data_IF_264721942448
#
_entry.id   IF_264721942448
#
_cell.length_a   1.000
_cell.length_b   1.000
_cell.length_c   1.000
_cell.angle_alpha   90.00
_cell.angle_beta   90.00
_cell.angle_gamma   90.00
#
_symmetry.space_group_name_H-M   'P 1'
#
loop_
_entity.id
_entity.type
_entity.pdbx_description
1 polymer ?
#
# COMPACT_ATOMS: atom_id res chain seq x y z
N UNK A 1 -13.63 -34.91 -53.32
CA UNK A 1 -13.61 -34.90 -51.89
C UNK A 1 -12.34 -34.59 -50.99
N UNK A 2 -11.54 -35.39 -51.02
CA UNK A 2 -10.52 -36.15 -50.28
C UNK A 2 -9.79 -34.09 -49.91
N UNK A 3 -9.08 -33.90 -51.31
CA UNK A 3 -8.37 -32.76 -50.91
C UNK A 3 -9.09 -31.27 -49.91
N UNK A 4 -9.90 -31.02 -50.01
CA UNK A 4 -11.09 -30.12 -49.22
C UNK A 4 -11.33 -30.89 -47.78
N UNK A 5 -10.80 -31.97 -47.49
CA UNK A 5 -10.77 -32.26 -46.06
C UNK A 5 -9.84 -32.02 -45.57
N UNK A 6 -8.75 -32.37 -46.71
CA UNK A 6 -7.01 -32.26 -45.95
C UNK A 6 -7.01 -30.60 -45.96
N UNK A 7 -7.56 -30.21 -46.54
CA UNK A 7 -7.41 -28.27 -46.44
C UNK A 7 -7.85 -28.07 -44.83
N UNK A 8 -9.20 -28.64 -44.90
CA UNK A 8 -9.83 -27.73 -43.61
C UNK A 8 -9.19 -28.22 -42.37
N UNK A 9 -8.76 -29.79 -42.47
CA UNK A 9 -7.84 -30.08 -41.17
C UNK A 9 -6.18 -29.26 -41.33
N UNK A 10 -5.81 -29.14 -42.24
CA UNK A 10 -4.10 -28.22 -42.00
C UNK A 10 -4.94 -27.20 -41.55
N UNK A 11 -5.90 -26.20 -42.31
CA UNK A 11 -6.17 -25.12 -41.50
C UNK A 11 -6.30 -25.23 -39.98
N UNK A 12 -7.56 -26.30 -39.37
CA UNK A 12 -7.86 -26.64 -38.19
C UNK A 12 -6.30 -26.74 -37.25
N UNK A 13 -5.75 -27.31 -37.83
CA UNK A 13 -4.21 -27.52 -36.97
C UNK A 13 -3.29 -26.18 -36.63
N UNK A 14 -3.07 -25.51 -38.13
CA UNK A 14 -2.61 -24.20 -38.32
C UNK A 14 -3.21 -23.51 -36.97
N UNK A 15 -4.69 -23.11 -36.93
CA UNK A 15 -5.21 -22.17 -35.96
C UNK A 15 -4.91 -22.59 -34.80
N UNK A 16 -5.47 -23.87 -34.16
CA UNK A 16 -5.21 -24.58 -33.13
C UNK A 16 -3.53 -24.23 -32.10
N UNK A 17 -2.27 -24.30 -33.10
CA UNK A 17 -1.13 -23.91 -32.69
C UNK A 17 -1.00 -22.62 -32.88
N UNK A 18 -1.64 -21.43 -33.74
CA UNK A 18 -1.26 -20.11 -33.22
C UNK A 18 -1.90 -20.15 -31.76
N UNK A 19 -3.92 -20.54 -31.31
CA UNK A 19 -4.03 -20.14 -30.61
C UNK A 19 -3.09 -20.47 -29.03
N UNK A 20 -2.72 -21.77 -29.33
CA UNK A 20 -1.98 -22.21 -28.43
C UNK A 20 -0.65 -21.10 -28.11
N UNK A 21 0.33 -20.93 -29.29
CA UNK A 21 1.15 -20.09 -29.04
C UNK A 21 0.76 -18.69 -28.55
N UNK A 22 -0.40 -18.45 -28.64
CA UNK A 22 -0.43 -16.59 -28.61
C UNK A 22 -1.21 -16.89 -27.06
N UNK A 23 -2.03 -17.72 -26.70
CA UNK A 23 -1.68 -18.53 -25.28
C UNK A 23 -0.80 -18.70 -24.07
N UNK A 24 0.43 -19.56 -24.60
CA UNK A 24 1.40 -19.78 -23.89
C UNK A 24 2.49 -18.70 -24.01
N UNK A 25 2.42 -17.39 -24.83
CA UNK A 25 3.08 -16.29 -24.60
C UNK A 25 2.51 -15.42 -23.94
N UNK A 26 1.09 -15.24 -23.57
CA UNK A 26 0.34 -14.31 -22.51
C UNK A 26 1.07 -15.08 -21.35
N UNK A 27 0.75 -16.48 -21.36
CA UNK A 27 0.77 -16.92 -19.77
C UNK A 27 2.59 -17.04 -19.21
N UNK A 28 3.41 -16.70 -20.10
CA UNK A 28 5.04 -16.55 -19.94
C UNK A 28 5.03 -15.15 -19.38
N UNK A 29 4.63 -14.24 -20.19
CA UNK A 29 4.25 -12.78 -19.85
C UNK A 29 4.41 -12.32 -18.90
N UNK A 30 2.77 -13.00 -18.71
CA UNK A 30 2.32 -12.97 -16.93
C UNK A 30 2.88 -13.28 -16.15
N UNK A 31 3.32 -14.51 -15.96
CA UNK A 31 4.31 -14.92 -15.20
C UNK A 31 5.26 -14.23 -15.28
N UNK A 32 6.11 -13.71 -16.01
CA UNK A 32 7.69 -13.24 -16.26
C UNK A 32 7.26 -11.90 -15.40
N UNK A 33 6.13 -10.68 -15.62
CA UNK A 33 5.77 -9.58 -15.06
C UNK A 33 5.16 -10.07 -13.96
N UNK A 34 4.39 -11.00 -13.31
CA UNK A 34 4.43 -11.25 -11.75
C UNK A 34 6.11 -11.37 -11.07
N UNK A 35 6.82 -12.34 -11.76
CA UNK A 35 8.38 -12.36 -11.42
C UNK A 35 9.34 -11.14 -11.09
N UNK A 36 8.96 -10.47 -12.13
CA UNK A 36 9.66 -9.03 -12.03
C UNK A 36 9.46 -8.08 -10.74
N UNK A 37 7.72 -7.95 -10.42
CA UNK A 37 7.25 -7.37 -9.73
C UNK A 37 7.64 -7.77 -8.24
N UNK A 38 7.47 -9.74 -8.12
CA UNK A 38 7.72 -9.88 -6.48
C UNK A 38 9.99 -9.77 -6.63
N UNK A 39 10.14 -9.65 -7.62
CA UNK A 39 11.77 -9.48 -7.35
C UNK A 39 12.33 -7.88 -7.04
N UNK A 40 11.48 -6.87 -7.58
CA UNK A 40 11.55 -5.63 -7.54
C UNK A 40 10.86 -5.65 -6.05
N UNK A 41 10.02 -5.71 -5.40
CA UNK A 41 8.70 -5.88 -4.11
C UNK A 41 10.77 -6.40 -3.12
N UNK A 42 10.95 -7.25 -3.30
CA UNK A 42 12.39 -8.01 -2.34
C UNK A 42 13.14 -7.03 -2.61
N UNK A 43 13.75 -5.98 -3.46
CA UNK A 43 15.16 -5.63 -4.15
C UNK A 43 14.61 -4.24 -3.11
N UNK A 44 13.54 -3.75 -3.56
CA UNK A 44 12.91 -2.46 -2.39
C UNK A 44 12.75 -2.43 -1.25
N UNK A 45 12.11 -4.01 -0.48
CA UNK A 45 11.86 -4.10 1.17
C UNK A 45 13.50 -4.06 1.41
N UNK A 46 14.19 -5.02 0.51
CA UNK A 46 15.71 -4.78 1.25
C UNK A 46 16.56 -3.44 1.34
N UNK A 47 16.32 -2.44 0.45
CA UNK A 47 16.70 -1.52 1.08
C UNK A 47 15.86 -0.74 1.83
N UNK A 48 15.15 -1.16 1.32
CA UNK A 48 14.28 0.09 2.67
C UNK A 48 14.49 0.01 4.24
N UNK A 49 14.99 -1.68 4.62
CA UNK A 49 15.22 -1.75 5.72
C UNK A 49 16.41 -2.23 6.21
N UNK A 50 17.35 -1.74 4.98
CA UNK A 50 18.87 -1.74 5.43
C UNK A 50 19.39 0.12 5.88
N UNK A 51 18.43 0.62 5.29
CA UNK A 51 18.39 2.05 5.66
C UNK A 51 18.46 2.56 6.81
N UNK A 52 17.57 2.34 7.84
CA UNK A 52 17.20 2.41 9.26
C UNK A 52 18.39 1.55 9.79
N UNK A 53 18.81 0.07 9.37
CA UNK A 53 19.76 -0.54 9.85
C UNK A 53 20.82 0.12 9.98
N UNK A 54 21.61 0.67 8.74
CA UNK A 54 22.87 1.56 8.72
C UNK A 54 23.01 2.71 9.66
N UNK A 55 21.53 3.18 9.92
CA UNK A 55 21.88 4.14 10.59
C UNK A 55 21.62 4.36 12.54
N UNK A 56 21.13 2.95 12.22
CA UNK A 56 21.39 2.23 13.80
C UNK A 56 23.01 2.04 14.30
N UNK A 57 23.49 1.37 13.06
CA UNK A 57 24.59 0.92 13.42
C UNK A 57 25.99 1.87 13.24
N UNK A 58 25.48 3.29 12.63
CA UNK A 58 26.32 4.32 12.65
C UNK A 58 26.02 5.21 13.65
N UNK A 59 24.94 5.62 14.36
CA UNK A 59 24.60 6.20 15.80
C UNK A 59 25.70 5.15 16.71
N UNK A 60 25.23 3.48 16.58
CA UNK A 60 26.47 2.81 17.56
C UNK A 60 27.94 3.08 18.07
N UNK A 61 28.07 2.87 16.39
CA UNK A 61 29.42 3.38 15.99
C UNK A 61 30.04 5.07 16.17
N UNK A 62 29.36 5.52 16.16
CA UNK A 62 29.75 7.18 16.90
C UNK A 62 29.48 7.47 18.21
N UNK A 63 28.65 6.68 18.99
CA UNK A 63 28.44 6.71 20.77
C UNK A 63 29.73 5.86 20.98
N UNK A 64 30.27 4.96 20.60
CA UNK A 64 31.48 3.88 21.30
C UNK A 64 32.66 3.89 20.48
N UNK A 65 33.08 4.61 19.65
CA UNK A 65 34.15 6.17 19.32
C UNK A 65 34.61 6.79 20.51
N UNK A 66 34.07 7.38 21.36
CA UNK A 66 34.66 7.63 22.63
C UNK A 66 33.62 7.85 23.41
N UNK A 67 34.32 8.29 24.86
CA UNK A 67 33.36 8.60 25.96
C UNK A 67 33.41 10.02 26.10
N UNK A 68 31.50 10.18 25.97
CA UNK A 68 30.86 11.34 26.17
C UNK A 68 30.10 11.49 27.39
N UNK A 69 29.20 12.65 27.65
CA UNK A 69 28.48 13.10 28.45
C UNK A 69 27.39 12.03 28.30
N UNK A 70 26.67 12.45 29.74
CA UNK A 70 25.22 11.34 29.42
C UNK A 70 24.41 11.96 28.57
N UNK A 71 23.87 13.23 28.45
CA UNK A 71 23.35 13.44 27.20
C UNK A 71 23.98 13.58 26.03
N UNK A 72 25.02 13.42 25.74
CA UNK A 72 24.86 12.51 23.97
C UNK A 72 24.59 11.66 24.38
N UNK A 73 24.80 10.44 24.81
CA UNK A 73 24.23 9.55 24.71
C UNK A 73 22.63 8.99 25.25
N UNK A 74 21.67 9.83 25.83
CA UNK A 74 20.76 9.88 25.68
C UNK A 74 20.08 9.91 23.96
N UNK A 75 20.76 10.83 23.62
CA UNK A 75 20.62 11.57 22.54
C UNK A 75 20.95 10.47 21.16
N UNK A 76 22.10 9.97 21.20
CA UNK A 76 22.15 8.64 20.35
C UNK A 76 21.17 7.57 20.62
N UNK A 77 21.19 7.59 22.19
CA UNK A 77 19.65 6.08 22.03
C UNK A 77 18.32 6.81 21.47
N UNK A 78 18.19 7.84 21.35
CA UNK A 78 16.93 8.51 20.88
C UNK A 78 17.14 8.37 19.57
N UNK A 79 17.82 8.08 18.92
CA UNK A 79 17.98 8.40 17.41
C UNK A 79 17.89 6.92 17.05
N UNK A 80 18.55 5.92 18.18
CA UNK A 80 18.74 4.35 17.33
C UNK A 80 16.77 4.12 17.86
N UNK A 81 16.57 4.50 18.91
CA UNK A 81 14.63 4.24 19.03
C UNK A 81 14.12 4.13 17.87
N UNK A 82 14.08 5.58 17.65
CA UNK A 82 13.40 6.64 15.96
C UNK A 82 13.50 5.52 15.53
N UNK A 83 14.93 5.15 15.18
CA UNK A 83 15.04 4.39 13.60
C UNK A 83 14.63 2.70 13.35
N UNK A 84 14.46 2.19 15.24
CA UNK A 84 14.11 1.03 14.89
C UNK A 84 12.51 1.17 15.02
N UNK A 85 11.97 2.06 15.65
CA UNK A 85 10.47 2.10 15.57
C UNK A 85 10.43 1.94 14.17
N UNK A 86 10.46 2.89 13.23
CA UNK A 86 10.76 3.28 11.75
C UNK A 86 10.78 1.93 11.37
N UNK A 87 11.83 0.98 11.52
CA UNK A 87 11.62 -0.23 10.66
C UNK A 87 11.02 -1.53 11.36
N UNK A 88 10.49 -1.37 12.08
CA UNK A 88 9.36 -2.24 13.10
C UNK A 88 8.13 -1.60 12.20
N UNK A 89 7.55 -0.35 11.73
CA UNK A 89 6.72 -0.27 11.05
C UNK A 89 6.95 -0.55 9.51
N UNK A 90 7.96 -0.12 8.58
CA UNK A 90 8.12 -0.92 7.74
C UNK A 90 8.36 -2.44 7.35
N UNK A 91 8.13 -2.90 8.81
CA UNK A 91 8.45 -4.97 8.31
C UNK A 91 6.69 -4.96 8.22
N UNK A 92 5.84 -4.42 9.32
CA UNK A 92 4.50 -4.34 9.43
C UNK A 92 4.14 -4.11 8.15
N UNK A 93 4.65 -3.06 7.61
CA UNK A 93 3.97 -2.93 6.49
C UNK A 93 4.23 -3.73 5.06
N UNK A 94 5.02 -4.24 4.97
CA UNK A 94 5.68 -5.21 4.42
C UNK A 94 4.68 -6.69 4.53
N UNK A 95 5.01 -6.97 5.47
CA UNK A 95 4.27 -8.22 5.73
C UNK A 95 2.87 -8.29 6.04
N UNK A 96 2.07 -7.15 5.73
CA UNK A 96 0.69 -6.73 5.59
C UNK A 96 0.29 -6.98 4.34
N UNK A 97 1.59 -6.48 3.47
CA UNK A 97 1.24 -6.53 1.94
C UNK A 97 1.22 -8.32 1.49
N UNK A 98 2.05 -8.28 1.98
CA UNK A 98 2.55 -9.54 1.50
C UNK A 98 1.02 -10.89 2.42
N UNK A 99 0.74 -10.59 3.35
CA UNK A 99 -0.35 -11.07 3.73
C UNK A 99 -2.11 -10.57 2.86
N UNK A 100 -1.88 -9.68 2.04
CA UNK A 100 -2.88 -9.06 1.70
C UNK A 100 -2.90 -9.76 0.12
N UNK A 101 -1.70 -10.22 -0.52
CA UNK A 101 -1.19 -10.68 -1.45
C UNK A 101 -1.50 -12.46 -1.17
N UNK A 102 -1.72 -13.08 -0.25
CA UNK A 102 -2.59 -14.32 -0.47
C UNK A 102 -4.12 -14.26 0.75
N UNK A 103 -4.60 -14.83 0.26
CA UNK A 103 -6.42 -14.74 0.50
C UNK A 103 -6.58 -15.30 1.78
N UNK A 104 -5.32 -16.03 2.54
CA UNK A 104 -5.51 -17.18 3.51
C UNK A 104 -5.53 -16.22 5.18
N UNK A 105 -7.00 -16.14 5.37
CA UNK A 105 -7.10 -16.34 6.85
C UNK A 105 -7.80 -15.89 8.05
N UNK A 106 -8.70 -16.02 8.15
CA UNK A 106 -9.44 -16.21 9.48
C UNK A 106 -9.66 -14.79 10.30
N UNK A 107 -9.63 -13.22 9.32
CA UNK A 107 -9.60 -12.46 10.78
C UNK A 107 -10.89 -12.12 11.20
N UNK A 108 -10.89 -12.14 12.39
CA UNK A 108 -11.70 -11.72 13.62
C UNK A 108 -12.41 -10.14 12.67
N UNK A 109 -13.75 -10.57 11.96
CA UNK A 109 -14.41 -9.05 11.66
C UNK A 109 -15.19 -8.84 12.87
N UNK A 110 -15.06 -7.55 12.94
CA UNK A 110 -16.38 -7.03 14.05
C UNK A 110 -17.21 -5.85 13.68
N UNK A 111 -18.04 -5.43 13.82
CA UNK A 111 -19.41 -4.49 13.36
C UNK A 111 -18.36 -3.65 13.80
N UNK A 112 -17.85 -2.17 13.55
CA UNK A 112 -17.52 -1.58 13.78
C UNK A 112 -18.14 -0.12 13.57
N UNK A 113 -18.59 0.68 14.29
CA UNK A 113 -18.81 2.26 14.06
C UNK A 113 -18.20 3.33 13.47
N UNK A 114 -18.46 3.41 11.89
CA UNK A 114 -17.53 4.67 10.96
C UNK A 114 -17.13 5.68 11.68
N UNK A 115 -18.40 5.96 12.20
CA UNK A 115 -18.65 7.47 13.15
C UNK A 115 -17.05 7.92 14.11
N UNK A 116 -17.26 6.35 15.37
CA UNK A 116 -16.58 6.09 16.28
C UNK A 116 -14.87 5.91 15.66
N UNK A 117 -15.20 4.82 14.95
CA UNK A 117 -13.93 4.56 13.83
C UNK A 117 -12.92 5.93 13.74
N UNK A 118 -14.02 6.84 12.46
CA UNK A 118 -13.40 7.48 11.93
C UNK A 118 -12.82 8.98 12.80
N UNK A 119 -13.58 9.30 14.01
CA UNK A 119 -12.97 9.89 15.14
C UNK A 119 -11.62 9.86 15.30
N UNK A 120 -11.13 8.84 15.48
CA UNK A 120 -9.50 8.23 15.92
C UNK A 120 -8.81 8.88 15.44
N UNK A 121 -8.66 9.92 13.90
CA UNK A 121 -7.87 10.48 13.17
C UNK A 121 -8.51 11.76 13.59
N UNK A 122 -9.10 12.33 13.90
CA UNK A 122 -9.71 13.76 14.53
C UNK A 122 -8.26 14.78 15.77
N UNK A 123 -7.83 13.47 16.45
CA UNK A 123 -6.63 14.07 16.80
C UNK A 123 -5.70 15.10 16.56
N UNK A 124 -5.41 14.77 15.45
CA UNK A 124 -5.28 16.00 14.24
C UNK A 124 -5.96 17.22 14.17
N UNK A 125 -5.35 18.25 14.58
CA UNK A 125 -5.89 19.71 14.36
C UNK A 125 -6.26 20.23 12.72
N UNK A 126 -5.45 19.62 11.98
CA UNK A 126 -5.98 19.23 10.57
C UNK A 126 -6.60 18.73 9.89
N UNK A 127 -7.44 17.70 10.74
CA UNK A 127 -8.44 16.93 10.48
C UNK A 127 -9.62 17.49 10.58
N UNK A 128 -10.63 17.46 9.76
CA UNK A 128 -12.44 17.89 10.35
C UNK A 128 -12.96 16.62 9.93
N UNK A 129 -13.97 15.76 10.50
CA UNK A 129 -14.70 14.85 9.61
C UNK A 129 -16.48 15.50 9.97
N UNK A 130 -16.57 14.86 8.27
CA UNK A 130 -18.00 15.36 8.63
C UNK A 130 -19.05 14.07 8.43
N UNK A 131 -19.97 14.01 8.73
CA UNK A 131 -20.70 12.99 8.76
C UNK A 131 -22.34 13.12 7.63
N UNK A 132 -22.51 12.30 6.96
CA UNK A 132 -23.83 12.70 6.14
C UNK A 132 -25.03 12.43 6.90
N UNK A 133 -26.11 13.03 6.90
CA UNK A 133 -27.16 12.93 7.53
C UNK A 133 -27.85 11.49 7.53
N UNK A 134 -28.10 11.04 8.63
CA UNK A 134 -28.56 9.50 8.16
C UNK A 134 -27.34 8.60 8.86
N UNK A 135 -26.10 8.58 8.99
CA UNK A 135 -24.98 8.05 8.71
C UNK A 135 -24.39 8.42 10.02
N UNK A 136 -25.00 8.71 10.76
CA UNK A 136 -24.47 8.83 12.21
C UNK A 136 -24.14 7.25 12.78
N UNK A 137 -24.85 6.46 12.55
CA UNK A 137 -25.16 4.86 13.18
C UNK A 137 -24.78 3.75 12.14
N UNK A 138 -24.27 4.55 11.02
CA UNK A 138 -23.55 3.69 9.98
C UNK A 138 -22.40 2.80 10.43
N UNK A 139 -22.89 1.23 10.34
CA UNK A 139 -21.80 0.12 10.48
C UNK A 139 -20.97 -0.58 9.05
N UNK A 140 -19.94 -0.96 9.98
CA UNK A 140 -18.75 -1.80 8.97
C UNK A 140 -18.76 -3.17 9.60
N UNK A 141 -18.69 -4.22 8.86
CA UNK A 141 -18.44 -5.28 9.27
C UNK A 141 -17.18 -5.78 8.57
N UNK A 142 -15.58 -5.18 9.39
CA UNK A 142 -14.14 -5.76 8.92
C UNK A 142 -13.57 -5.85 10.08
N UNK A 143 -12.13 -6.26 9.99
CA UNK A 143 -11.14 -6.48 10.27
C UNK A 143 -10.72 -5.22 11.00
N UNK A 144 -10.59 -4.41 12.68
CA UNK A 144 -10.55 -2.92 12.99
C UNK A 144 -9.25 -2.95 12.78
N UNK A 145 -8.02 -3.89 12.63
CA UNK A 145 -7.19 -3.44 12.53
C UNK A 145 -6.51 -2.87 11.34
N UNK A 146 -6.86 -4.01 9.57
CA UNK A 146 -6.56 -3.53 8.54
C UNK A 146 -7.38 -2.31 8.18
N UNK A 147 -8.22 -1.79 8.59
CA UNK A 147 -9.74 -0.85 8.47
C UNK A 147 -8.64 -0.05 8.83
N UNK A 148 -8.07 0.44 10.06
CA UNK A 148 -7.21 1.32 10.68
C UNK A 148 -5.76 1.46 9.84
N UNK A 149 -5.40 0.48 9.37
CA UNK A 149 -4.00 0.65 8.28
C UNK A 149 -4.64 1.20 7.36
N UNK A 150 -5.38 0.85 6.47
CA UNK A 150 -5.82 1.50 4.88
C UNK A 150 -6.42 3.02 4.98
N UNK A 151 -7.02 3.06 6.07
CA UNK A 151 -7.56 4.62 6.03
C UNK A 151 -6.32 5.28 6.69
N UNK A 152 -5.99 4.94 7.84
CA UNK A 152 -4.51 5.82 8.41
C UNK A 152 -3.58 5.98 7.44
N UNK A 153 -3.02 5.15 6.47
CA UNK A 153 -2.57 5.29 5.49
C UNK A 153 -2.84 6.56 4.05
N UNK A 154 -4.55 6.46 3.94
CA UNK A 154 -4.88 7.69 3.42
C UNK A 154 -4.82 8.77 3.65
N UNK A 155 -5.05 9.16 5.09
CA UNK A 155 -4.96 10.36 5.98
C UNK A 155 -3.75 10.60 5.80
N UNK A 156 -2.86 9.61 6.29
CA UNK A 156 -1.51 10.09 6.21
C UNK A 156 -0.52 10.81 5.37
N UNK A 157 -1.52 10.29 4.04
CA UNK A 157 -0.93 10.50 2.45
C UNK A 157 -1.56 11.84 2.42
N UNK A 158 -2.98 12.55 2.76
CA UNK A 158 -3.61 13.69 2.80
C UNK A 158 -2.97 14.55 3.70
N UNK A 159 -2.45 14.19 4.58
CA UNK A 159 -1.60 15.03 5.49
C UNK A 159 -0.31 15.62 5.45
N UNK A 160 0.42 14.93 4.43
CA UNK A 160 1.95 14.96 4.30
C UNK A 160 1.76 15.28 3.15
N UNK A 161 0.53 15.33 2.21
CA UNK A 161 0.96 16.25 0.87
C UNK A 161 0.15 17.41 0.64
N UNK A 162 -0.53 18.01 1.66
CA UNK A 162 -1.01 19.39 1.98
C UNK A 162 -0.56 19.72 3.09
N UNK A 163 -0.20 21.21 2.87
CA UNK A 163 -0.72 21.95 3.99
C UNK A 163 -1.78 22.68 4.85
N UNK A 164 -2.58 22.52 4.23
CA UNK A 164 -4.57 22.83 4.84
C UNK A 164 -5.05 21.42 5.27
N UNK A 165 -6.21 22.10 5.93
CA UNK A 165 -7.07 21.05 6.26
C UNK A 165 -7.38 19.69 5.34
N UNK A 166 -7.52 18.37 6.00
CA UNK A 166 -8.22 17.53 5.56
C UNK A 166 -9.89 17.59 6.18
N UNK A 167 -10.32 16.90 4.96
CA UNK A 167 -11.97 16.42 5.14
C UNK A 167 -12.30 15.26 5.22
N UNK A 168 -12.21 14.65 6.01
CA UNK A 168 -13.20 13.07 6.04
C UNK A 168 -14.66 12.81 5.92
N UNK A 169 -15.13 12.79 4.50
CA UNK A 169 -16.30 12.85 4.99
C UNK A 169 -17.20 11.04 4.92
N UNK A 170 -17.94 10.64 5.67
CA UNK A 170 -18.42 9.65 5.69
C UNK A 170 -19.82 9.59 5.55
N UNK A 171 -20.19 8.89 4.08
CA UNK A 171 -21.46 8.79 3.29
C UNK A 171 -21.82 7.64 3.69
N UNK A 172 -23.45 6.76 3.38
CA UNK A 172 -23.98 5.97 3.41
C UNK A 172 -23.04 4.44 3.07
N UNK A 173 -22.44 4.27 1.96
CA UNK A 173 -21.30 3.94 0.85
C UNK A 173 -19.90 3.87 0.95
N UNK A 174 -19.28 4.96 1.59
CA UNK A 174 -18.36 5.38 1.36
C UNK A 174 -17.54 6.41 2.18
N UNK A 175 -16.52 6.41 2.40
CA UNK A 175 -15.55 7.15 3.35
C UNK A 175 -14.55 8.02 2.34
N UNK A 176 -14.91 9.23 2.00
CA UNK A 176 -14.17 10.32 1.48
C UNK A 176 -13.44 10.86 1.82
N UNK A 177 -11.75 11.32 1.44
CA UNK A 177 -10.74 11.50 1.98
C UNK A 177 -10.06 12.97 0.73
N UNK A 178 -10.64 14.23 1.43
CA UNK A 178 -9.92 15.22 0.62
C UNK A 178 -8.98 16.08 0.96
N UNK A 179 -7.68 16.34 0.89
CA UNK A 179 -7.02 17.26 0.89
C UNK A 179 -6.77 18.15 -0.34
N UNK A 180 -6.24 19.30 -0.15
CA UNK A 180 -5.79 20.66 -0.77
C UNK A 180 -4.12 20.53 -1.21
N UNK A 181 -3.90 19.03 -1.34
CA UNK A 181 -2.82 18.89 -1.94
C UNK A 181 -1.40 19.39 -3.06
N UNK A 182 -0.25 19.00 -3.05
CA UNK A 182 0.51 18.97 -4.61
C UNK A 182 -0.53 18.61 -5.69
N UNK A 183 -1.71 17.52 -5.55
CA UNK A 183 -2.03 16.86 -6.35
C UNK A 183 -1.65 15.13 -7.45
N UNK A 184 -1.83 14.39 -7.76
CA UNK A 184 -1.48 13.55 -8.35
C UNK A 184 -1.48 14.01 -9.87
N UNK A 185 -0.19 13.64 -10.82
CA UNK A 185 0.17 13.60 -12.13
C UNK A 185 -0.94 12.60 -12.60
N UNK A 186 -2.08 13.15 -14.25
CA UNK A 186 -2.56 12.20 -14.33
C UNK A 186 -2.20 10.98 -15.09
N UNK A 187 -0.61 10.95 -15.46
CA UNK A 187 0.36 10.33 -16.18
C UNK A 187 0.49 8.90 -14.93
N UNK A 188 0.32 9.79 -13.66
CA UNK A 188 0.78 8.77 -12.62
C UNK A 188 -0.35 8.09 -12.01
N UNK A 189 -1.79 8.20 -11.98
CA UNK A 189 -2.78 7.54 -11.06
C UNK A 189 -2.82 6.42 -11.71
N UNK A 190 -2.82 5.66 -12.78
CA UNK A 190 -2.72 4.62 -13.26
C UNK A 190 -1.54 3.44 -12.19
N UNK A 191 -0.77 3.93 -11.49
CA UNK A 191 0.20 3.01 -10.94
C UNK A 191 0.12 3.16 -9.30
N UNK A 192 -0.45 4.75 -8.90
CA UNK A 192 -0.04 4.94 -7.77
C UNK A 192 -0.66 3.42 -6.71
N UNK A 193 -1.12 2.69 -7.41
CA UNK A 193 -1.51 1.46 -6.24
C UNK A 193 -0.68 0.33 -6.42
N UNK A 194 0.44 0.56 -7.34
CA UNK A 194 1.56 -0.51 -7.34
C UNK A 194 2.53 -0.06 -6.03
N UNK A 195 3.26 -1.04 -5.06
CA UNK A 195 4.07 -1.02 -4.00
C UNK A 195 5.17 -0.55 -4.79
N UNK A 196 5.81 0.73 -4.00
CA UNK A 196 6.74 1.39 -4.11
C UNK A 196 7.07 2.59 -5.08
N UNK A 197 5.61 2.55 -5.77
CA UNK A 197 5.51 3.33 -7.01
C UNK A 197 5.58 5.32 -6.06
N UNK A 198 6.18 5.94 -6.86
CA UNK A 198 5.94 7.31 -6.27
C UNK A 198 6.03 8.56 -7.53
N UNK A 199 5.06 9.31 -7.35
CA UNK A 199 5.28 10.03 -8.81
C UNK A 199 5.85 11.01 -8.36
N UNK A 200 6.55 11.33 -9.70
CA UNK A 200 7.49 12.39 -10.26
C UNK A 200 7.67 13.91 -8.98
N UNK A 201 6.80 14.33 -8.81
CA UNK A 201 6.05 15.19 -7.90
C UNK A 201 6.03 15.33 -6.08
N UNK A 202 6.35 14.03 -5.67
CA UNK A 202 6.84 13.65 -4.55
C UNK A 202 7.98 13.13 -3.87
N UNK A 203 9.35 14.06 -4.91
CA UNK A 203 10.31 13.52 -4.70
C UNK A 203 10.70 14.58 -3.60
N UNK A 204 10.56 15.64 -2.91
CA UNK A 204 10.49 16.09 -1.87
C UNK A 204 10.10 15.52 -0.56
N UNK A 205 9.03 14.56 -0.38
CA UNK A 205 8.56 13.93 0.57
C UNK A 205 9.22 12.79 0.91
N UNK A 206 9.47 12.44 2.22
CA UNK A 206 10.00 10.85 2.67
C UNK A 206 9.00 10.04 2.35
N UNK A 207 9.26 9.03 2.32
CA UNK A 207 8.37 7.34 2.31
C UNK A 207 8.69 6.78 0.96
N UNK A 208 8.26 5.58 1.21
CA UNK A 208 8.74 4.30 0.87
C UNK A 208 7.69 4.01 -0.55
N UNK A 209 6.42 4.84 -0.80
CA UNK A 209 5.10 3.92 -2.04
C UNK A 209 4.90 3.11 -1.47
N UNK A 210 4.80 2.25 -0.42
CA UNK A 210 4.14 1.45 0.17
C UNK A 210 2.51 1.49 0.37
N UNK A 211 2.29 2.84 1.10
CA UNK A 211 1.09 2.79 1.89
C UNK A 211 -0.10 3.02 0.90
N UNK A 212 0.25 3.26 -0.54
CA UNK A 212 -1.34 3.15 -0.98
C UNK A 212 -1.58 2.26 -1.72
N UNK A 213 -0.61 1.36 -1.87
CA UNK A 213 -0.92 0.08 -2.63
C UNK A 213 -1.35 -0.91 -1.57
N UNK A 214 -0.79 -0.78 -0.13
CA UNK A 214 -1.53 -1.44 1.52
C UNK A 214 -2.82 -1.34 1.57
N UNK A 215 -3.45 0.04 1.29
CA UNK A 215 -4.80 0.47 1.13
C UNK A 215 -5.70 -0.37 0.20
N UNK A 216 -5.24 0.14 -1.34
CA UNK A 216 -6.09 -0.54 -2.22
C UNK A 216 -5.86 -2.18 -1.79
N UNK A 217 -4.49 -2.70 -1.47
CA UNK A 217 -5.19 -4.61 -1.55
C UNK A 217 -5.96 -4.68 -0.23
N UNK A 218 -6.04 -3.94 1.15
CA UNK A 218 -6.95 -4.60 1.78
C UNK A 218 -8.64 -4.21 1.22
N UNK A 219 -8.64 -2.88 0.41
CA UNK A 219 -9.92 -2.58 0.42
C UNK A 219 -10.70 -3.83 -0.93
N UNK A 220 -9.76 -4.26 -1.64
CA UNK A 220 -9.81 -5.24 -2.49
C UNK A 220 -9.80 -6.54 -1.85
N UNK A 221 -9.28 -6.93 -1.18
CA UNK A 221 -9.81 -8.25 -0.02
C UNK A 221 -11.13 -8.21 0.61
N UNK A 222 -11.63 -6.69 0.95
CA UNK A 222 -12.97 -6.61 1.72
C UNK A 222 -13.68 -6.52 0.86
N UNK A 223 -13.61 -6.49 -0.23
CA UNK A 223 -14.89 -6.54 -1.52
C UNK A 223 -14.90 -7.79 -2.43
N UNK A 224 -14.25 -8.98 -1.48
CA UNK A 224 -13.79 -10.48 -2.59
C UNK A 224 -13.06 -10.16 -4.16
N UNK A 225 -12.49 -9.03 -4.76
CA UNK A 225 -12.06 -8.51 -5.61
C UNK A 225 -13.02 -8.18 -6.96
N UNK A 226 -13.89 -6.97 -6.01
CA UNK A 226 -14.29 -6.26 -7.16
C UNK A 226 -14.46 -4.80 -6.71
N UNK A 227 -12.89 -4.36 -6.77
CA UNK A 227 -12.58 -3.08 -6.32
C UNK A 227 -13.24 -1.80 -7.38
N UNK A 228 -13.76 -1.30 -6.14
CA UNK A 228 -14.38 0.05 -6.76
C UNK A 228 -13.23 1.40 -6.50
N UNK A 229 -12.53 2.23 -7.84
CA UNK A 229 -11.36 3.36 -7.17
C UNK A 229 -13.23 4.49 -7.06
#
# INVERSE_FOLDING_TARGET
MGYWLIGVTGLCILIVVLVSRLYTQRHIDTLHEAYQRERQFIHHASHELNNPLTAIQGECEIALLKKRDAADYEESLNRIEEESQRMSQTIKQLLYLSMAMNESDGESREIIKWKDFLGQFVDNERVELHVSPGCADCCITANPYLLKMAVGNIVRNALKYSADKIDITLHEKSVVVKDKGIGIPKSAIPYISQPFYRAANTRSFQGNGIGMSLAVNIETLWTGGKGGV
#
